data_IF_673715843865
#
_entry.id   IF_673715843865
#
_cell.length_a   1.000
_cell.length_b   1.000
_cell.length_c   1.000
_cell.angle_alpha   90.00
_cell.angle_beta   90.00
_cell.angle_gamma   90.00
#
_symmetry.space_group_name_H-M   'P 1'
#
loop_
_entity.id
_entity.type
_entity.pdbx_description
1 polymer ?
#
# COMPACT_ATOMS: atom_id res chain seq x y z
N UNK A 1 -2.02 17.29 -4.49
CA UNK A 1 -1.68 18.72 -4.99
C UNK A 1 -1.41 18.98 -6.71
N UNK A 2 -1.95 17.88 -7.18
CA UNK A 2 -1.85 17.44 -8.81
C UNK A 2 -3.21 17.77 -9.33
N UNK A 3 -4.28 17.03 -8.25
CA UNK A 3 -5.31 17.45 -8.48
C UNK A 3 -6.11 19.01 -8.61
N UNK A 4 -5.44 19.56 -7.57
CA UNK A 4 -5.58 21.55 -7.25
C UNK A 4 -5.58 22.02 -8.01
N UNK A 5 -4.04 21.95 -8.98
CA UNK A 5 -3.89 22.08 -10.26
C UNK A 5 -4.46 21.96 -11.29
N UNK A 6 -5.30 20.88 -11.31
CA UNK A 6 -6.20 20.51 -12.53
C UNK A 6 -5.17 19.61 -13.55
N UNK A 7 -3.67 19.29 -12.74
CA UNK A 7 -2.91 18.76 -13.98
C UNK A 7 -3.60 17.05 -14.02
N UNK A 8 -4.27 17.01 -12.95
CA UNK A 8 -4.27 15.12 -13.11
C UNK A 8 -5.11 14.53 -12.15
N UNK A 9 -6.25 13.96 -12.26
CA UNK A 9 -7.09 13.19 -11.23
C UNK A 9 -7.08 11.62 -11.41
N UNK A 10 -6.41 11.17 -10.42
CA UNK A 10 -6.70 9.29 -10.46
C UNK A 10 -6.43 9.15 -8.74
N UNK A 11 -8.14 9.06 -8.32
CA UNK A 11 -8.68 8.65 -6.80
C UNK A 11 -7.76 7.37 -6.78
N UNK A 12 -7.38 6.15 -7.16
CA UNK A 12 -6.99 5.14 -7.18
C UNK A 12 -5.62 5.17 -6.49
N UNK A 13 -5.03 6.44 -7.12
CA UNK A 13 -3.21 6.53 -6.30
C UNK A 13 -3.75 6.69 -5.36
N UNK A 14 -4.59 7.94 -4.61
CA UNK A 14 -4.98 8.19 -3.61
C UNK A 14 -5.23 7.15 -2.77
N UNK A 15 -6.22 6.38 -3.22
CA UNK A 15 -6.76 5.25 -2.16
C UNK A 15 -5.07 4.42 -1.70
N UNK A 16 -4.44 3.75 -2.51
CA UNK A 16 -3.42 2.67 -2.50
C UNK A 16 -2.67 3.49 -1.75
N UNK A 17 -1.91 4.75 -2.06
CA UNK A 17 -0.63 5.55 -1.26
C UNK A 17 -1.51 5.39 0.45
N UNK A 18 -2.95 5.98 0.81
CA UNK A 18 -3.54 6.21 1.49
C UNK A 18 -3.45 4.67 2.65
N UNK A 19 -3.94 3.59 1.77
CA UNK A 19 -4.18 2.25 2.59
C UNK A 19 -2.42 2.30 3.07
N UNK A 20 -1.52 2.01 1.94
CA UNK A 20 0.47 1.67 2.22
C UNK A 20 0.51 2.87 3.37
N UNK A 21 0.41 4.31 3.52
CA UNK A 21 0.51 4.75 4.49
C UNK A 21 -0.01 4.57 6.25
N UNK A 22 -0.94 3.80 5.71
CA UNK A 22 -1.98 3.14 6.96
C UNK A 22 -1.50 2.41 7.35
N UNK A 23 -1.13 0.84 6.94
CA UNK A 23 -0.35 -0.25 6.87
C UNK A 23 1.34 0.37 7.58
N UNK A 24 1.68 0.97 6.78
CA UNK A 24 3.22 1.31 7.30
C UNK A 24 3.07 2.12 8.78
N UNK A 25 2.02 2.74 9.60
CA UNK A 25 1.86 3.39 10.59
C UNK A 25 1.56 2.31 11.68
N UNK A 26 0.50 1.45 11.66
CA UNK A 26 0.53 0.22 11.95
C UNK A 26 1.61 -0.82 12.07
N UNK A 27 2.81 -1.07 11.30
CA UNK A 27 3.89 -1.52 11.55
C UNK A 27 4.71 -0.76 12.90
N UNK A 28 4.54 0.67 12.90
CA UNK A 28 5.24 1.22 13.76
C UNK A 28 4.88 1.00 15.21
N UNK A 29 3.47 1.23 15.04
CA UNK A 29 3.21 0.90 16.46
C UNK A 29 3.33 -0.18 16.77
N UNK A 30 3.18 -1.14 15.88
CA UNK A 30 3.73 -2.74 16.76
C UNK A 30 4.77 -2.69 17.21
N UNK A 31 5.64 -2.55 16.66
CA UNK A 31 7.45 -1.87 17.39
C UNK A 31 7.49 -1.47 18.25
N UNK A 32 6.57 -0.14 18.11
CA UNK A 32 7.10 1.02 19.75
C UNK A 32 6.28 -0.16 20.72
N UNK A 33 5.37 -0.85 20.45
CA UNK A 33 4.35 -1.75 21.91
C UNK A 33 5.54 -2.68 21.99
N UNK A 34 6.42 -3.02 21.37
CA UNK A 34 7.34 -4.04 21.35
C UNK A 34 9.00 -3.51 22.07
N UNK A 35 8.45 -2.46 22.22
CA UNK A 35 9.67 -1.19 22.82
C UNK A 35 10.73 -0.55 22.10
N UNK A 36 10.42 -0.68 20.64
CA UNK A 36 10.99 0.38 19.95
C UNK A 36 11.44 1.49 20.10
N UNK A 37 10.53 2.32 20.72
CA UNK A 37 10.21 4.06 21.62
C UNK A 37 11.23 4.08 22.76
N UNK A 38 11.37 2.74 23.55
CA UNK A 38 11.50 2.91 25.07
C UNK A 38 12.94 4.17 24.97
N UNK A 39 13.56 4.34 23.98
CA UNK A 39 15.12 5.14 24.62
C UNK A 39 14.58 6.22 23.67
N UNK A 40 15.08 7.25 24.53
CA UNK A 40 14.83 8.92 23.94
C UNK A 40 15.43 9.12 22.51
N UNK A 41 17.04 8.42 22.63
CA UNK A 41 17.49 8.73 21.30
C UNK A 41 17.08 7.77 20.15
N UNK A 42 16.19 7.02 20.48
CA UNK A 42 15.50 6.25 19.31
C UNK A 42 14.87 6.80 18.68
N UNK A 43 13.39 7.56 19.05
CA UNK A 43 12.46 8.57 18.96
C UNK A 43 13.44 9.95 18.60
N UNK A 44 14.33 10.69 18.91
CA UNK A 44 14.99 11.27 18.43
C UNK A 44 15.23 11.51 16.86
N UNK A 45 16.00 10.15 16.84
CA UNK A 45 16.73 9.70 15.50
C UNK A 45 15.59 9.16 14.35
N UNK A 46 14.86 8.46 14.93
CA UNK A 46 13.23 7.88 13.68
C UNK A 46 12.67 9.46 13.38
N UNK A 47 12.61 10.63 14.44
CA UNK A 47 11.77 11.61 14.16
C UNK A 47 13.12 12.47 12.88
N UNK A 48 14.04 12.84 13.48
CA UNK A 48 14.61 13.47 12.28
C UNK A 48 14.74 12.72 10.91
N UNK A 49 15.05 11.25 10.82
CA UNK A 49 15.16 10.49 9.49
C UNK A 49 13.74 10.87 9.04
N UNK A 50 12.96 10.68 9.73
CA UNK A 50 11.44 10.52 8.98
C UNK A 50 11.05 11.77 8.20
N UNK A 51 11.74 12.71 8.88
CA UNK A 51 11.18 14.27 8.04
C UNK A 51 12.43 14.67 7.40
N UNK A 52 13.95 14.27 7.14
CA UNK A 52 14.47 13.92 5.98
C UNK A 52 14.23 13.52 4.68
N UNK A 53 13.97 11.86 5.42
CA UNK A 53 13.29 10.98 4.50
C UNK A 53 11.93 11.61 3.69
N UNK A 54 11.22 12.27 4.18
CA UNK A 54 10.17 13.22 3.70
C UNK A 54 10.23 13.96 2.65
N UNK A 55 10.94 15.19 2.78
CA UNK A 55 11.61 15.84 2.01
C UNK A 55 12.12 15.59 0.81
N UNK A 56 13.43 14.40 0.94
CA UNK A 56 14.19 13.95 0.27
C UNK A 56 13.30 13.09 -1.04
N UNK A 57 12.04 12.37 -0.71
CA UNK A 57 11.26 11.84 -1.33
C UNK A 57 9.80 12.84 -2.25
N UNK A 58 9.58 14.09 -1.49
CA UNK A 58 8.98 15.52 -2.43
C UNK A 58 10.02 15.60 -3.52
N UNK A 59 11.46 15.54 -2.89
CA UNK A 59 12.36 16.47 -4.37
C UNK A 59 12.27 15.48 -5.07
N UNK A 60 12.51 14.06 -4.96
CA UNK A 60 12.67 12.92 -5.99
C UNK A 60 11.52 12.71 -7.04
N UNK A 61 10.14 13.20 -6.21
CA UNK A 61 9.13 13.02 -7.13
C UNK A 61 9.04 14.37 -7.89
N UNK A 62 9.48 15.28 -7.11
CA UNK A 62 8.86 16.38 -8.24
C UNK A 62 9.77 16.24 -9.54
N UNK A 63 11.18 16.04 -9.14
CA UNK A 63 12.35 15.88 -10.55
C UNK A 63 11.71 14.52 -11.51
N UNK A 64 11.60 13.14 -10.79
CA UNK A 64 11.09 11.92 -11.58
C UNK A 64 10.05 11.02 -10.76
N UNK A 65 8.70 10.93 -10.91
CA UNK A 65 7.88 9.90 -10.16
C UNK A 65 7.75 8.58 -9.88
N UNK A 66 9.03 8.25 -11.49
CA UNK A 66 9.50 7.05 -11.62
C UNK A 66 10.46 6.72 -10.63
N UNK A 67 11.25 7.93 -10.19
CA UNK A 67 12.55 7.77 -9.59
C UNK A 67 11.96 7.34 -7.98
N UNK A 68 10.83 8.23 -7.57
CA UNK A 68 10.83 8.21 -6.45
C UNK A 68 10.23 6.78 -6.25
N UNK A 69 9.41 6.60 -7.16
CA UNK A 69 8.77 4.93 -6.92
C UNK A 69 9.80 3.87 -6.96
N UNK A 70 10.93 3.98 -7.52
CA UNK A 70 11.93 2.76 -7.52
C UNK A 70 12.71 2.88 -6.57
N UNK A 71 13.30 3.86 -5.72
CA UNK A 71 13.76 4.20 -4.88
C UNK A 71 12.85 3.67 -3.53
N UNK A 72 11.40 3.87 -3.18
CA UNK A 72 10.55 3.23 -2.51
C UNK A 72 10.61 2.20 -2.63
N UNK A 73 10.68 1.06 -3.98
CA UNK A 73 10.67 -0.08 -4.12
C UNK A 73 12.12 -1.04 -3.83
N UNK A 74 12.79 -0.27 -3.32
CA UNK A 74 14.23 -0.45 -2.90
C UNK A 74 13.90 -0.58 -1.53
N UNK A 75 13.46 -0.08 -0.73
CA UNK A 75 13.38 -0.09 0.67
C UNK A 75 12.30 -0.81 0.75
N UNK A 76 11.25 -0.93 0.57
CA UNK A 76 10.31 -2.24 1.13
C UNK A 76 10.69 -3.63 0.69
N UNK A 77 12.08 -3.65 -0.57
CA UNK A 77 12.96 -5.44 -1.13
C UNK A 77 13.29 -5.31 0.05
N UNK A 78 14.24 -4.17 1.04
CA UNK A 78 15.39 -4.10 2.00
C UNK A 78 14.13 -4.34 3.15
N UNK A 79 13.35 -4.23 3.60
CA UNK A 79 12.54 -4.57 4.38
C UNK A 79 11.98 -5.90 4.60
N UNK A 80 11.52 -6.24 3.22
CA UNK A 80 11.27 -7.59 3.48
C UNK A 80 12.12 -8.76 3.64
N UNK A 81 13.34 -8.50 3.31
CA UNK A 81 14.64 -9.35 3.19
C UNK A 81 14.99 -9.24 4.68
N UNK A 82 14.77 -7.98 5.26
CA UNK A 82 15.53 -7.71 7.42
C UNK A 82 14.31 -8.59 7.63
N UNK A 83 13.06 -8.57 7.70
CA UNK A 83 11.71 -9.42 8.22
C UNK A 83 11.90 -10.94 8.29
N UNK A 84 12.20 -11.08 6.78
CA UNK A 84 12.48 -12.68 6.28
C UNK A 84 14.30 -13.47 7.08
N UNK A 85 14.94 -12.06 7.28
CA UNK A 85 16.01 -12.59 7.93
C UNK A 85 16.03 -12.88 9.11
N UNK A 86 14.71 -11.87 10.18
CA UNK A 86 14.88 -12.26 11.27
C UNK A 86 13.80 -13.29 11.86
N UNK A 87 12.71 -13.55 10.86
CA UNK A 87 12.03 -14.94 11.19
C UNK A 87 12.91 -16.25 10.95
N UNK A 88 13.56 -15.97 9.84
CA UNK A 88 15.15 -17.34 9.98
C UNK A 88 15.60 -17.35 11.53
N UNK A 89 16.04 -16.70 11.68
CA UNK A 89 17.05 -16.58 12.78
C UNK A 89 16.37 -16.78 14.52
N UNK A 90 14.99 -16.25 14.63
CA UNK A 90 14.20 -16.55 15.89
C UNK A 90 13.16 -16.47 15.65
N UNK A 91 12.45 -17.61 14.52
CA UNK A 91 11.42 -18.12 14.41
C UNK A 91 11.10 -19.03 15.54
N UNK A 92 11.59 -19.88 15.97
CA UNK A 92 10.79 -20.44 17.28
C UNK A 92 11.42 -19.79 18.39
N UNK A 93 11.45 -18.75 18.80
CA UNK A 93 11.26 -17.81 19.71
C UNK A 93 10.30 -16.72 20.12
N UNK A 94 9.92 -16.70 18.79
CA UNK A 94 8.92 -15.68 18.54
C UNK A 94 7.55 -16.58 18.48
N UNK A 95 7.14 -17.88 18.00
CA UNK A 95 5.85 -18.62 18.04
C UNK A 95 5.48 -18.75 19.60
N UNK A 96 6.94 -18.49 21.19
CA UNK A 96 6.85 -18.70 21.78
C UNK A 96 6.42 -17.60 22.97
N UNK A 97 6.27 -16.60 22.27
CA UNK A 97 5.78 -15.06 22.48
C UNK A 97 4.31 -14.33 22.35
N UNK A 98 3.93 -13.71 23.46
CA UNK A 98 2.51 -13.59 22.24
C UNK A 98 2.00 -12.66 21.74
N UNK A 99 1.35 -12.33 20.50
CA UNK A 99 1.16 -11.45 19.61
C UNK A 99 0.70 -10.22 20.64
N UNK A 100 1.26 -8.77 20.10
CA UNK A 100 0.48 -7.58 20.79
C UNK A 100 -0.52 -7.25 20.15
N UNK A 101 -1.29 -6.48 21.51
CA UNK A 101 -2.69 -6.39 21.07
C UNK A 101 -2.93 -5.57 19.73
N UNK A 102 -2.10 -4.49 19.46
CA UNK A 102 -2.45 -3.98 18.87
C UNK A 102 -2.30 -4.44 17.35
N UNK A 103 -1.29 -5.62 17.10
CA UNK A 103 -1.18 -6.29 16.08
C UNK A 103 -2.60 -7.08 15.68
N UNK A 104 -3.09 -7.70 16.59
CA UNK A 104 -4.18 -8.95 16.56
C UNK A 104 -5.69 -7.40 16.17
N UNK A 105 -5.86 -6.55 16.44
CA UNK A 105 -6.71 -5.70 16.46
C UNK A 105 -6.51 -5.08 14.95
N UNK A 106 -5.20 -4.98 14.37
CA UNK A 106 -4.60 -4.35 12.88
C UNK A 106 -5.56 -5.42 11.81
N UNK A 107 -5.00 -6.66 12.25
CA UNK A 107 -4.77 -7.52 10.93
C UNK A 107 -6.17 -8.14 11.46
N UNK A 108 -7.00 -8.42 12.29
CA UNK A 108 -7.91 -9.09 12.42
C UNK A 108 -9.35 -8.58 13.09
N UNK A 109 -9.43 -7.41 13.39
CA UNK A 109 -10.30 -6.33 13.93
C UNK A 109 -11.52 -5.32 12.76
N UNK A 110 -12.44 -5.67 12.79
CA UNK A 110 -13.02 -4.30 12.09
C UNK A 110 -13.47 -4.38 10.58
N UNK A 111 -13.43 -3.44 9.92
CA UNK A 111 -13.68 -3.72 8.04
C UNK A 111 -11.67 -3.34 7.48
N UNK A 112 -11.58 -4.76 6.53
CA UNK A 112 -10.13 -4.53 6.36
C UNK A 112 -10.14 -4.09 4.79
N UNK A 113 -11.07 -3.16 4.67
CA UNK A 113 -10.92 -2.13 3.32
C UNK A 113 -9.58 -1.87 3.00
N UNK A 114 -9.16 -1.17 4.34
CA UNK A 114 -7.85 -0.70 3.70
C UNK A 114 -6.52 -1.53 3.59
N UNK A 115 -7.06 -3.09 4.09
CA UNK A 115 -5.64 -3.91 4.40
C UNK A 115 -6.13 -4.30 2.48
N UNK A 116 -7.29 -4.71 1.88
CA UNK A 116 -7.29 -5.50 0.62
C UNK A 116 -6.56 -3.93 -0.56
N UNK A 117 -6.85 -2.88 0.05
CA UNK A 117 -6.36 -1.52 -0.80
C UNK A 117 -5.28 -1.39 -1.16
N UNK A 118 -4.44 -1.83 -0.11
CA UNK A 118 -2.96 -1.91 -0.58
C UNK A 118 -2.22 -2.78 -1.55
N UNK A 119 -3.39 -3.58 -1.68
CA UNK A 119 -2.34 -5.41 -1.85
C UNK A 119 -2.79 -4.94 -3.81
N UNK A 120 -2.07 -4.46 -4.65
CA UNK A 120 -2.34 -4.20 -5.75
C UNK A 120 -2.58 -4.97 -6.64
N UNK A 121 -1.59 -5.94 -6.73
CA UNK A 121 -1.41 -7.47 -7.27
C UNK A 121 -2.59 -8.57 -7.15
N UNK A 122 -3.54 -8.17 -5.92
CA UNK A 122 -4.16 -9.15 -5.52
C UNK A 122 -6.06 -8.82 -5.64
N UNK A 123 -6.90 -9.87 -6.37
CA UNK A 123 -8.32 -9.26 -5.51
C UNK A 123 -8.64 -9.20 -4.17
N UNK A 124 -9.30 -8.64 -3.67
CA UNK A 124 -9.86 -8.07 -2.37
C UNK A 124 -10.26 -9.53 -1.79
N UNK A 125 -10.43 -9.40 -0.54
CA UNK A 125 -11.05 -10.72 0.11
C UNK A 125 -10.24 -12.13 0.17
N UNK A 126 -8.89 -11.73 -0.57
CA UNK A 126 -7.89 -13.37 -0.77
C UNK A 126 -7.05 -13.33 0.35
N UNK A 127 -6.34 -12.34 1.25
CA UNK A 127 -5.79 -12.26 2.16
C UNK A 127 -6.37 -12.22 3.44
N UNK A 128 -6.08 -12.65 4.52
CA UNK A 128 -6.87 -12.53 5.68
C UNK A 128 -5.74 -13.33 6.72
N UNK A 129 -5.45 -12.62 7.33
CA UNK A 129 -4.16 -12.59 8.43
C UNK A 129 -4.81 -13.50 9.45
N UNK A 130 -4.11 -14.52 10.30
CA UNK A 130 -3.76 -15.19 11.27
C UNK A 130 -2.89 -14.79 11.76
N UNK A 131 -3.44 -14.59 13.55
CA UNK A 131 -2.60 -14.00 14.75
C UNK A 131 -2.98 -14.99 15.85
N UNK A 132 -1.49 -16.01 15.91
CA UNK A 132 -2.11 -16.65 17.02
C UNK A 132 -0.49 -16.54 17.81
N UNK A 133 0.83 -15.78 17.33
CA UNK A 133 1.79 -15.42 18.63
C UNK A 133 2.50 -14.50 17.55
N UNK A 134 3.37 -14.11 18.39
CA UNK A 134 4.38 -12.90 17.57
C UNK A 134 4.97 -13.38 16.35
N UNK A 135 5.05 -14.59 15.79
CA UNK A 135 5.83 -15.12 14.95
C UNK A 135 4.67 -14.62 14.13
N UNK A 136 3.95 -15.09 13.96
CA UNK A 136 2.41 -14.81 12.67
C UNK A 136 2.59 -13.11 12.54
N UNK A 137 2.74 -12.01 13.25
CA UNK A 137 2.41 -10.63 13.22
C UNK A 137 4.19 -10.32 12.45
N UNK A 138 5.08 -11.43 12.44
CA UNK A 138 6.73 -10.62 11.85
C UNK A 138 6.11 -11.48 10.49
N UNK A 139 5.71 -12.67 10.34
CA UNK A 139 5.27 -12.86 8.57
C UNK A 139 3.95 -12.41 8.25
N UNK A 140 3.06 -11.36 8.44
CA UNK A 140 2.26 -10.45 8.11
C UNK A 140 2.79 -9.14 7.81
N UNK A 141 3.68 -8.89 8.71
CA UNK A 141 4.38 -7.51 8.33
C UNK A 141 5.36 -7.85 7.31
N UNK A 142 6.03 -8.79 6.96
CA UNK A 142 6.96 -9.30 6.09
C UNK A 142 6.17 -9.42 4.77
N UNK A 143 4.74 -10.39 4.82
CA UNK A 143 4.37 -10.44 3.48
C UNK A 143 3.25 -9.14 2.75
N UNK A 144 3.06 -7.87 3.92
CA UNK A 144 3.15 -6.75 3.51
C UNK A 144 3.91 -6.11 2.79
N UNK A 145 5.23 -5.92 3.23
CA UNK A 145 6.20 -5.42 2.49
C UNK A 145 6.43 -6.05 1.38
N UNK A 146 6.15 -7.35 0.53
CA UNK A 146 6.34 -7.98 -0.50
C UNK A 146 4.66 -7.18 -1.88
N UNK A 147 4.05 -6.94 -0.87
CA UNK A 147 3.10 -6.51 -1.37
C UNK A 147 3.13 -4.86 -2.15
N UNK A 148 3.51 -3.89 -1.08
CA UNK A 148 4.42 -2.54 -1.06
C UNK A 148 5.15 -2.60 -2.16
N UNK A 149 5.81 -3.88 -2.42
CA UNK A 149 7.12 -4.11 -3.36
C UNK A 149 6.56 -3.91 -4.95
N UNK A 150 5.15 -4.64 -4.92
CA UNK A 150 4.67 -4.81 -6.22
C UNK A 150 4.08 -3.71 -6.24
N UNK A 151 3.22 -2.81 -5.63
CA UNK A 151 2.44 -1.88 -5.65
C UNK A 151 3.44 -0.58 -6.50
N UNK A 152 4.65 -0.28 -5.53
CA UNK A 152 5.94 0.40 -6.07
C UNK A 152 6.25 0.50 -7.54
N UNK A 153 6.71 -0.90 -7.74
CA UNK A 153 6.78 -1.52 -8.85
C UNK A 153 5.90 -1.07 -10.16
N UNK A 154 4.31 -1.28 -9.73
CA UNK A 154 3.39 -1.22 -10.01
C UNK A 154 3.14 0.97 -10.57
N UNK A 155 3.43 1.12 -9.72
CA UNK A 155 3.50 2.55 -9.93
C UNK A 155 4.64 3.98 -10.82
N UNK A 156 5.79 3.10 -11.04
CA UNK A 156 6.68 3.49 -11.95
C UNK A 156 6.61 3.27 -13.18
N UNK A 157 4.92 2.25 -13.71
CA UNK A 157 4.61 3.02 -15.09
C UNK A 157 3.76 3.64 -14.96
N UNK A 158 3.47 4.75 -16.07
CA UNK A 158 2.14 5.90 -15.57
C UNK A 158 0.51 5.00 -15.88
N UNK A 159 -0.27 4.70 -15.42
CA UNK A 159 -1.62 4.55 -15.67
C UNK A 159 -2.12 2.81 -15.58
N UNK A 160 -0.62 2.24 -14.52
CA UNK A 160 -1.02 1.06 -14.81
C UNK A 160 -1.19 0.82 -13.16
N UNK A 161 -1.78 1.46 -12.26
CA UNK A 161 -2.32 1.27 -10.89
C UNK A 161 -3.45 1.43 -10.78
N UNK A 162 -4.42 0.38 -10.34
CA UNK A 162 -5.57 0.17 -9.60
C UNK A 162 -6.08 0.27 -8.71
N UNK A 163 -7.27 1.17 -8.38
CA UNK A 163 -7.87 0.24 -6.77
C UNK A 163 -8.14 -0.93 -6.87
N UNK A 164 -8.00 -2.05 -5.97
CA UNK A 164 -8.58 -3.55 -5.86
C UNK A 164 -9.73 -3.30 -5.68
N UNK A 165 -10.68 -2.58 -5.25
CA UNK A 165 -11.84 -2.56 -5.10
C UNK A 165 -12.89 -1.73 -6.35
N UNK A 166 -11.95 -0.96 -7.29
CA UNK A 166 -12.12 -0.06 -8.61
C UNK A 166 -12.87 -1.42 -9.60
N UNK A 167 -12.14 -2.73 -9.26
CA UNK A 167 -12.94 -3.97 -10.29
C UNK A 167 -14.07 -4.14 -9.39
N UNK A 168 -14.47 -4.02 -8.62
CA UNK A 168 -16.23 -4.32 -8.43
C UNK A 168 -17.01 -3.38 -8.73
N UNK A 169 -16.45 -2.21 -8.93
CA UNK A 169 -17.35 -1.05 -9.25
C UNK A 169 -17.88 -0.91 -11.06
N UNK A 170 -16.54 -1.71 -11.28
CA UNK A 170 -17.13 -1.80 -12.86
C UNK A 170 -18.08 -3.16 -13.56
N UNK A 171 -18.26 -4.27 -12.94
CA UNK A 171 -18.88 -5.44 -12.90
C UNK A 171 -20.36 -5.30 -12.41
N UNK A 172 -20.28 -4.43 -11.86
CA UNK A 172 -21.95 -4.02 -11.27
C UNK A 172 -22.65 -2.89 -12.03
N UNK A 173 -22.13 -2.52 -13.08
CA UNK A 173 -21.98 -1.65 -14.00
C UNK A 173 -23.09 -1.82 -15.14
N UNK A 174 -22.92 -3.35 -15.98
CA UNK A 174 -22.70 -4.12 -16.40
C UNK A 174 -23.62 -5.03 -16.44
N UNK A 175 -24.52 -5.48 -16.19
CA UNK A 175 -26.22 -5.80 -15.46
C UNK A 175 -27.33 -4.98 -15.61
N UNK A 176 -27.13 -3.27 -15.59
CA UNK A 176 -27.92 -2.74 -15.98
C UNK A 176 -27.82 -1.67 -17.31
N UNK A 177 -27.21 -1.25 -18.12
CA UNK A 177 -27.34 -1.17 -19.06
C UNK A 177 -27.66 -1.79 -20.54
N UNK A 178 -28.36 -2.51 -20.67
CA UNK A 178 -29.43 -2.91 -21.48
C UNK A 178 -30.13 -2.03 -22.43
N UNK A 179 -29.36 -0.77 -23.49
CA UNK A 179 -29.96 0.24 -24.20
C UNK A 179 -29.08 -0.10 -25.69
N UNK A 180 -29.75 -1.03 -26.51
CA UNK A 180 -29.81 -0.94 -27.71
C UNK A 180 -29.54 0.45 -28.52
N UNK A 181 -28.35 0.79 -29.05
CA UNK A 181 -27.90 1.94 -29.58
C UNK A 181 -27.85 1.40 -31.24
N UNK A 182 -29.20 1.49 -32.18
CA UNK A 182 -28.95 1.50 -33.48
C UNK A 182 -27.77 2.29 -34.07
N UNK A 183 -27.39 1.65 -35.11
CA UNK A 183 -26.48 2.15 -36.01
C UNK A 183 -26.87 2.87 -37.02
N UNK A 184 -26.22 4.08 -37.48
CA UNK A 184 -26.25 4.80 -39.32
C UNK A 184 -26.91 6.24 -38.38
N UNK A 185 -25.59 7.60 -38.63
CA UNK A 185 -26.02 8.91 -39.03
C UNK A 185 -24.77 9.17 -39.54
N UNK A 186 -24.31 8.86 -40.69
CA UNK A 186 -23.42 9.61 -41.54
C UNK A 186 -23.73 11.15 -41.87
N UNK A 187 -22.21 12.05 -41.61
CA UNK A 187 -22.92 13.32 -42.32
C UNK A 187 -21.21 13.81 -42.76
N UNK A 188 -21.07 13.79 -44.09
CA UNK A 188 -20.25 14.19 -44.58
C UNK A 188 -20.63 15.89 -45.61
N UNK A 189 -19.58 16.47 -45.70
CA UNK A 189 -20.09 17.96 -46.63
C UNK A 189 -20.68 18.79 -46.86
N UNK A 190 -20.83 20.39 -46.95
CA UNK A 190 -19.90 20.82 -47.55
C UNK A 190 -19.86 22.54 -47.33
N UNK A 191 -18.85 23.02 -47.99
CA UNK A 191 -18.54 24.35 -48.55
C UNK A 191 -19.85 25.21 -48.79
N UNK A 192 -19.87 26.26 -47.77
CA UNK A 192 -19.87 27.37 -48.92
C UNK A 192 -19.82 28.94 -47.97
#
# INVERSE_FOLDING_TARGET
MYETFGWWRRADYLKVHFAESWNEMHHLLIMEELGGNSWWFDRFLAQHIATFYYFMTVFLYILSPRMAYHFSECVESHAYETYDKFLKASGEELKNMPAPDIAVKYYTGGDLYLFDEFQTSRTPNTRRPVIENLYDVFVNIRDDEAEHCKTMRACQTLGSLRSPHSILEDDDTEEESGCFVPEEAHCEAHEQ
#
